data_IF_050801635662
#
_entry.id   IF_050801635662
#
_cell.length_a   1.000
_cell.length_b   1.000
_cell.length_c   1.000
_cell.angle_alpha   90.00
_cell.angle_beta   90.00
_cell.angle_gamma   90.00
#
_symmetry.space_group_name_H-M   'P 1'
#
loop_
_entity.id
_entity.type
_entity.pdbx_description
1 polymer ?
#
# COMPACT_ATOMS: atom_id res chain seq x y z
N UNK A 1 -4.05 -0.11 35.67
CA UNK A 1 -4.96 -1.21 34.79
C UNK A 1 -6.10 -1.19 34.39
N UNK A 2 -5.92 -0.57 32.80
CA UNK A 2 -7.55 -1.31 32.52
C UNK A 2 -7.46 -1.22 31.12
N UNK A 3 -8.45 -2.76 30.26
CA UNK A 3 -7.98 -3.32 29.85
C UNK A 3 -8.76 -2.67 28.44
N UNK A 4 -7.60 -2.92 27.02
CA UNK A 4 -8.16 -2.72 26.07
C UNK A 4 -8.64 -4.10 25.74
N UNK A 5 -9.97 -4.35 25.44
CA UNK A 5 -10.59 -5.22 24.97
C UNK A 5 -9.89 -5.87 23.21
N UNK A 6 -10.42 -6.78 23.17
CA UNK A 6 -10.08 -7.43 21.84
C UNK A 6 -10.51 -6.66 20.83
N UNK A 7 -9.57 -6.43 19.55
CA UNK A 7 -9.82 -5.96 18.48
C UNK A 7 -10.62 -5.97 17.36
N UNK A 8 -11.08 -7.36 17.34
CA UNK A 8 -12.29 -7.76 16.45
C UNK A 8 -14.06 -6.75 16.70
N UNK A 9 -13.57 -5.34 18.05
CA UNK A 9 -14.81 -5.25 18.01
C UNK A 9 -14.54 -3.88 17.05
N UNK A 10 -13.95 -3.52 16.45
CA UNK A 10 -13.46 -2.01 15.69
C UNK A 10 -13.72 -2.23 14.28
N UNK A 11 -14.28 -2.82 13.39
CA UNK A 11 -14.81 -2.86 12.17
C UNK A 11 -16.09 -3.29 11.82
N UNK A 12 -17.01 -3.40 12.58
CA UNK A 12 -18.45 -3.45 12.21
C UNK A 12 -18.93 -2.83 10.49
N UNK A 13 -18.06 -1.80 10.08
CA UNK A 13 -18.78 -1.49 8.66
C UNK A 13 -18.68 -2.60 7.78
N UNK A 14 -17.46 -2.85 7.09
CA UNK A 14 -17.04 -3.58 6.51
C UNK A 14 -17.86 -5.15 6.12
N UNK A 15 -17.79 -5.43 7.37
CA UNK A 15 -18.68 -6.72 7.33
C UNK A 15 -20.46 -6.37 7.58
N UNK A 16 -20.51 -5.64 7.62
CA UNK A 16 -22.05 -5.07 7.17
C UNK A 16 -22.29 -5.20 5.92
N UNK A 17 -21.38 -4.52 5.37
CA UNK A 17 -21.27 -4.18 3.72
C UNK A 17 -21.25 -5.75 3.06
N UNK A 18 -20.36 -6.39 3.52
CA UNK A 18 -20.44 -7.71 3.17
C UNK A 18 -21.77 -8.69 3.32
N UNK A 19 -22.54 -8.37 4.57
CA UNK A 19 -23.65 -8.91 4.77
C UNK A 19 -24.77 -8.50 4.02
N UNK A 20 -25.15 -6.91 3.79
CA UNK A 20 -26.12 -6.98 3.21
C UNK A 20 -25.91 -6.89 1.55
N UNK A 21 -24.91 -7.59 0.71
CA UNK A 21 -24.77 -7.33 -0.24
C UNK A 21 -24.74 -8.89 -0.59
N UNK A 22 -25.19 -9.89 0.57
CA UNK A 22 -25.19 -11.00 0.12
C UNK A 22 -26.77 -11.64 0.73
N UNK A 23 -27.54 -10.42 1.36
CA UNK A 23 -28.54 -10.59 1.82
C UNK A 23 -30.02 -10.97 1.06
N UNK A 24 -31.12 -11.74 0.67
CA UNK A 24 -31.81 -11.88 -0.61
C UNK A 24 -32.97 -10.59 0.33
N UNK A 25 -32.87 -9.84 -0.47
CA UNK A 25 -33.64 -8.35 -0.29
C UNK A 25 -35.73 -9.43 -0.88
N UNK A 26 -36.49 -9.26 0.23
CA UNK A 26 -37.55 -10.33 0.62
C UNK A 26 -38.05 -10.09 -0.77
N UNK A 27 -38.69 -11.03 -1.68
CA UNK A 27 -39.49 -10.90 -2.64
C UNK A 27 -40.94 -10.82 -2.83
N UNK A 28 -41.29 -9.59 -3.65
CA UNK A 28 -42.46 -9.41 -3.82
C UNK A 28 -42.58 -10.06 -5.14
N UNK A 29 -42.99 -11.25 -5.27
CA UNK A 29 -43.01 -11.91 -6.85
C UNK A 29 -44.00 -11.42 -7.14
N UNK A 30 -44.51 -11.03 -8.33
CA UNK A 30 -45.47 -11.49 -9.78
C UNK A 30 -44.93 -11.56 -11.30
N UNK A 31 -45.32 -12.91 -11.33
CA UNK A 31 -44.64 -13.73 -12.82
C UNK A 31 -44.58 -12.33 -13.54
N UNK A 32 -43.25 -12.51 -14.48
CA UNK A 32 -43.17 -13.13 -15.87
C UNK A 32 -41.86 -12.33 -16.41
N UNK A 33 -40.85 -12.93 -17.10
CA UNK A 33 -39.74 -12.78 -18.07
C UNK A 33 -38.19 -13.65 -17.07
N UNK A 34 -37.92 -14.82 -17.73
CA UNK A 34 -37.05 -15.53 -16.69
C UNK A 34 -35.45 -15.06 -17.38
N UNK A 35 -35.38 -14.22 -18.01
CA UNK A 35 -33.93 -13.85 -18.22
C UNK A 35 -33.61 -12.93 -17.89
N UNK A 36 -33.78 -12.00 -17.07
CA UNK A 36 -33.18 -10.54 -16.34
C UNK A 36 -32.80 -10.98 -14.66
N UNK A 37 -33.45 -12.03 -13.89
CA UNK A 37 -33.45 -12.30 -12.86
C UNK A 37 -32.00 -13.31 -12.67
N UNK A 38 -31.58 -14.17 -13.26
CA UNK A 38 -30.41 -14.86 -13.52
C UNK A 38 -28.77 -13.79 -13.81
N UNK A 39 -28.97 -13.13 -14.51
CA UNK A 39 -28.24 -12.17 -14.90
C UNK A 39 -27.86 -11.17 -13.61
N UNK A 40 -29.04 -10.94 -12.68
CA UNK A 40 -28.27 -9.40 -11.79
C UNK A 40 -28.28 -10.32 -10.35
N UNK A 41 -29.29 -11.82 -10.29
CA UNK A 41 -28.07 -12.58 -9.49
C UNK A 41 -26.81 -12.89 -9.50
N UNK A 42 -26.59 -13.17 -10.38
CA UNK A 42 -25.17 -14.07 -10.63
C UNK A 42 -23.88 -12.42 -10.36
N UNK A 43 -24.54 -11.18 -11.26
CA UNK A 43 -23.09 -10.01 -10.15
C UNK A 43 -23.94 -9.37 -9.33
N UNK A 44 -24.80 -9.97 -7.99
CA UNK A 44 -25.00 -9.56 -6.62
C UNK A 44 -23.67 -11.06 -6.06
N UNK A 45 -23.55 -11.74 -6.28
CA UNK A 45 -22.95 -13.19 -5.87
C UNK A 45 -21.78 -12.62 -6.24
N UNK A 46 -21.23 -12.12 -7.69
CA UNK A 46 -19.96 -11.98 -7.56
C UNK A 46 -19.41 -10.79 -7.25
N UNK A 47 -19.98 -9.60 -7.15
CA UNK A 47 -19.96 -8.36 -5.90
C UNK A 47 -19.38 -9.27 -4.82
N UNK A 48 -20.34 -9.45 -4.18
CA UNK A 48 -20.32 -10.16 -2.88
C UNK A 48 -19.03 -11.03 -2.51
N UNK A 49 -18.69 -11.92 -3.71
CA UNK A 49 -17.68 -12.56 -3.61
C UNK A 49 -15.74 -11.73 -3.29
N UNK A 50 -16.17 -10.76 -4.39
CA UNK A 50 -15.48 -9.58 -4.77
C UNK A 50 -14.68 -8.76 -3.06
N UNK A 51 -15.92 -8.54 -2.35
CA UNK A 51 -16.11 -7.51 -1.41
C UNK A 51 -15.48 -8.70 0.06
N UNK A 52 -16.29 -10.03 0.07
CA UNK A 52 -15.23 -10.44 0.67
C UNK A 52 -13.92 -11.12 0.86
N UNK A 53 -13.63 -11.36 -0.36
CA UNK A 53 -12.06 -11.58 -0.89
C UNK A 53 -11.42 -10.13 -0.51
N UNK A 54 -11.66 -9.19 -0.75
CA UNK A 54 -11.32 -7.81 -0.51
C UNK A 54 -10.90 -7.29 1.45
N UNK A 55 -12.00 -7.90 1.91
CA UNK A 55 -11.99 -7.62 3.65
C UNK A 55 -10.92 -8.73 4.05
N UNK A 56 -10.59 -9.86 3.81
CA UNK A 56 -10.12 -10.97 3.72
C UNK A 56 -8.57 -10.68 3.78
N UNK A 57 -8.00 -10.04 2.48
CA UNK A 57 -7.02 -9.53 2.12
C UNK A 57 -6.90 -8.53 3.37
N UNK A 58 -7.50 -7.64 3.41
CA UNK A 58 -7.12 -6.26 4.15
C UNK A 58 -7.37 -6.29 5.56
N UNK A 59 -7.84 -7.80 6.27
CA UNK A 59 -7.79 -8.11 7.69
C UNK A 59 -6.72 -8.73 8.00
N UNK A 60 -6.16 -10.00 6.71
CA UNK A 60 -4.46 -10.28 6.73
C UNK A 60 -3.44 -9.36 6.91
N UNK A 61 -4.11 -8.15 6.22
CA UNK A 61 -2.76 -7.54 5.98
C UNK A 61 -2.61 -6.75 7.07
N UNK A 62 -3.77 -5.66 7.71
CA UNK A 62 -3.86 -5.38 8.68
C UNK A 62 -2.88 -5.91 10.12
N UNK A 63 -3.43 -7.56 9.99
CA UNK A 63 -2.83 -8.21 11.49
C UNK A 63 -1.10 -8.51 11.66
N UNK A 64 -1.20 -8.63 9.89
CA UNK A 64 0.72 -9.28 10.01
C UNK A 64 1.37 -7.75 9.84
N UNK A 65 0.76 -6.63 9.28
CA UNK A 65 1.46 -5.43 9.70
C UNK A 65 0.99 -4.97 11.53
N UNK A 66 0.59 -4.95 11.96
CA UNK A 66 0.84 -4.93 13.17
C UNK A 66 1.40 -6.05 14.04
N UNK A 67 1.45 -7.29 14.00
CA UNK A 67 2.95 -7.78 14.24
C UNK A 67 4.00 -7.32 14.08
N UNK A 68 4.33 -7.05 12.69
CA UNK A 68 5.75 -6.96 12.29
C UNK A 68 6.14 -5.80 12.40
N UNK A 69 5.11 -4.38 12.66
CA UNK A 69 5.39 -3.27 13.63
C UNK A 69 5.83 -3.57 15.23
N UNK A 70 5.26 -4.50 16.22
CA UNK A 70 5.32 -4.56 17.22
C UNK A 70 6.91 -5.70 17.16
N UNK A 71 7.30 -6.21 16.68
CA UNK A 71 8.36 -7.03 16.25
C UNK A 71 9.49 -6.46 15.79
N UNK A 72 9.34 -5.37 15.27
CA UNK A 72 10.50 -4.23 14.17
C UNK A 72 11.57 -3.97 15.48
N UNK A 73 12.98 -4.50 14.83
CA UNK A 73 14.18 -4.11 15.22
C UNK A 73 14.55 -2.47 15.71
N UNK A 74 13.85 -1.56 16.50
CA UNK A 74 13.72 -0.06 15.68
C UNK A 74 14.89 0.90 16.51
N UNK A 75 15.72 0.04 16.89
CA UNK A 75 16.81 1.15 17.67
C UNK A 75 17.92 2.01 17.11
N UNK A 76 17.80 1.49 15.61
CA UNK A 76 18.72 1.61 14.88
C UNK A 76 17.88 3.01 13.88
N UNK A 77 17.46 2.61 13.72
CA UNK A 77 16.24 2.75 12.42
C UNK A 77 14.08 2.61 12.90
N UNK A 78 13.65 3.57 12.90
CA UNK A 78 12.45 3.04 12.90
C UNK A 78 11.96 2.78 11.25
N UNK A 79 10.59 2.04 11.84
CA UNK A 79 9.49 1.20 10.80
C UNK A 79 9.67 2.10 9.19
N UNK A 80 9.26 3.07 9.56
CA UNK A 80 8.89 4.10 8.29
C UNK A 80 10.43 4.71 7.76
N UNK A 81 11.58 4.84 8.85
CA UNK A 81 12.91 4.96 7.88
C UNK A 81 13.55 3.79 7.37
N UNK A 82 12.96 2.64 7.66
CA UNK A 82 13.67 0.85 7.23
C UNK A 82 12.68 1.65 5.61
N UNK A 83 11.51 1.48 5.76
CA UNK A 83 10.63 2.16 4.28
C UNK A 83 11.25 3.05 3.60
N UNK A 84 11.79 4.00 4.17
CA UNK A 84 13.18 5.01 2.95
C UNK A 84 14.28 4.17 2.67
N UNK A 85 14.90 3.44 3.33
CA UNK A 85 15.96 2.65 2.84
C UNK A 85 15.83 1.55 2.25
N UNK A 86 14.46 0.91 2.57
CA UNK A 86 14.60 -0.50 1.70
C UNK A 86 14.39 0.13 0.07
N UNK A 87 13.50 1.43 0.14
CA UNK A 87 12.88 2.14 -1.42
C UNK A 87 14.14 2.41 -2.47
N UNK A 88 15.14 2.89 -1.16
CA UNK A 88 16.69 3.60 -2.00
C UNK A 88 17.27 2.53 -2.44
N UNK A 89 17.81 1.52 -1.79
CA UNK A 89 18.07 0.06 -1.78
C UNK A 89 17.81 -0.37 -2.90
N UNK A 90 16.73 -0.29 -3.72
CA UNK A 90 16.58 -0.82 -4.69
C UNK A 90 16.80 -0.14 -5.89
N UNK A 91 16.81 1.17 -6.24
CA UNK A 91 17.40 2.05 -6.64
C UNK A 91 18.73 1.61 -7.33
N UNK A 92 18.64 1.92 -8.89
CA UNK A 92 20.19 1.58 -9.04
C UNK A 92 20.90 2.90 -8.72
N UNK A 93 22.30 2.75 -8.14
CA UNK A 93 23.07 3.22 -7.45
C UNK A 93 23.21 3.60 -5.18
N UNK A 94 21.28 2.99 -5.49
CA UNK A 94 20.92 3.52 -4.14
C UNK A 94 20.27 4.52 -4.01
N UNK A 95 19.75 5.59 -4.75
CA UNK A 95 19.72 6.87 -4.88
C UNK A 95 18.33 7.24 -5.99
N UNK A 96 17.46 8.20 -5.57
CA UNK A 96 16.65 8.46 -6.24
C UNK A 96 16.33 10.23 -6.18
N UNK A 97 15.18 10.59 -6.97
CA UNK A 97 15.39 12.54 -7.09
C UNK A 97 14.22 11.72 -5.62
N UNK A 98 14.03 12.81 -4.21
CA UNK A 98 13.19 13.07 -3.54
C UNK A 98 12.00 13.03 -3.88
N UNK A 99 11.17 13.46 -5.11
CA UNK A 99 9.72 13.25 -5.25
C UNK A 99 9.62 11.76 -5.54
N UNK A 100 10.51 11.42 -6.76
CA UNK A 100 9.91 9.85 -7.12
C UNK A 100 10.14 8.85 -5.80
N UNK A 101 11.07 8.84 -4.76
CA UNK A 101 11.19 8.18 -3.42
C UNK A 101 9.41 8.76 -2.93
N UNK A 102 8.94 9.80 -2.65
CA UNK A 102 7.24 10.11 -2.34
C UNK A 102 6.96 8.90 -2.86
N UNK A 103 7.06 9.56 -3.76
CA UNK A 103 5.64 8.40 -4.68
C UNK A 103 5.85 6.95 -4.20
N UNK A 104 6.85 6.43 -3.99
CA UNK A 104 7.18 4.93 -3.75
C UNK A 104 6.64 4.92 -2.19
N UNK A 105 6.62 5.75 -1.72
CA UNK A 105 5.62 5.48 0.23
C UNK A 105 4.38 6.01 0.14
N UNK A 106 3.74 4.67 1.43
CA UNK A 106 2.69 4.83 1.40
C UNK A 106 2.64 6.13 2.32
N UNK A 107 3.32 7.43 2.08
CA UNK A 107 3.46 8.33 3.32
C UNK A 107 3.11 9.98 2.26
N UNK A 108 2.56 10.49 2.83
CA UNK A 108 2.76 12.02 2.72
C UNK A 108 3.86 12.91 2.50
N UNK A 109 4.26 13.66 1.04
CA UNK A 109 5.38 14.51 0.88
C UNK A 109 6.46 15.19 2.22
N UNK A 110 4.92 15.98 2.95
CA UNK A 110 6.05 16.57 3.86
C UNK A 110 6.52 15.58 5.35
N UNK A 111 6.27 14.27 5.22
CA UNK A 111 6.15 12.99 6.06
C UNK A 111 7.73 12.37 5.51
N UNK A 112 8.06 12.74 4.29
CA UNK A 112 8.82 11.86 3.75
C UNK A 112 9.69 13.03 3.94
N UNK A 113 9.85 14.12 4.25
CA UNK A 113 10.94 15.00 3.99
C UNK A 113 11.69 15.11 5.54
N UNK A 114 10.40 15.43 6.54
CA UNK A 114 11.21 14.90 7.83
C UNK A 114 11.80 13.57 8.32
N UNK A 115 11.84 12.38 7.78
CA UNK A 115 11.89 11.06 7.64
C UNK A 115 13.54 10.76 7.00
N UNK A 116 13.77 11.74 5.92
CA UNK A 116 15.09 12.19 5.21
C UNK A 116 15.96 12.87 5.84
N UNK A 117 15.35 14.30 6.54
CA UNK A 117 16.31 15.04 7.28
C UNK A 117 16.93 14.06 8.56
N UNK A 118 15.65 13.62 9.21
CA UNK A 118 16.38 12.96 10.75
C UNK A 118 17.37 11.67 10.14
N UNK A 119 17.48 11.13 8.92
CA UNK A 119 18.52 10.15 8.60
C UNK A 119 19.71 10.56 8.04
N UNK A 120 19.61 12.14 7.10
CA UNK A 120 20.44 12.55 6.96
C UNK A 120 21.57 13.59 7.97
N UNK A 121 20.24 13.85 8.86
CA UNK A 121 21.49 14.07 10.28
C UNK A 121 22.60 12.73 11.44
N UNK A 122 21.55 11.69 11.12
CA UNK A 122 22.25 10.74 11.06
C UNK A 122 23.34 9.79 10.17
N UNK A 123 23.79 10.62 9.14
CA UNK A 123 24.28 9.75 8.05
C UNK A 123 24.12 9.36 7.89
N UNK A 124 22.78 8.14 7.72
CA UNK A 124 22.86 6.63 6.70
C UNK A 124 22.11 7.31 5.50
N UNK A 125 21.50 8.93 5.49
CA UNK A 125 21.53 9.24 4.13
C UNK A 125 22.54 10.45 3.51
N UNK A 126 22.36 10.69 2.66
CA UNK A 126 22.69 12.19 1.85
C UNK A 126 22.19 12.41 0.71
N UNK A 127 22.27 14.09 0.46
CA UNK A 127 21.33 15.03 -0.32
C UNK A 127 22.09 15.47 -1.39
N UNK A 128 21.92 15.63 -2.63
CA UNK A 128 22.80 15.92 -3.18
C UNK A 128 21.64 17.09 -4.29
N UNK A 129 22.79 18.42 -5.01
CA UNK A 129 21.64 19.02 -6.09
C UNK A 129 21.72 17.80 -7.25
N UNK A 130 20.37 18.04 -7.76
CA UNK A 130 20.22 17.07 -8.93
C UNK A 130 20.98 17.92 -10.52
N UNK A 131 21.95 17.28 -11.41
CA UNK A 131 22.62 17.99 -12.24
C UNK A 131 21.72 18.31 -13.25
N UNK A 132 20.77 17.52 -13.31
CA UNK A 132 19.70 17.42 -14.30
C UNK A 132 18.53 18.65 -14.18
N UNK A 133 18.45 18.86 -12.74
CA UNK A 133 17.35 19.99 -12.66
C UNK A 133 18.14 20.56 -11.18
N UNK A 134 17.66 22.24 -11.78
CA UNK A 134 18.09 23.22 -10.37
C UNK A 134 17.40 22.90 -9.16
N UNK A 135 16.11 22.49 -9.29
CA UNK A 135 15.33 22.72 -8.37
C UNK A 135 15.18 20.70 -7.99
N UNK A 136 15.73 20.30 -8.44
CA UNK A 136 15.73 18.88 -7.75
C UNK A 136 16.63 18.22 -7.16
N UNK A 137 16.48 16.93 -5.81
CA UNK A 137 17.29 16.62 -4.92
C UNK A 137 17.17 15.28 -5.12
N UNK A 138 18.37 15.07 -4.98
CA UNK A 138 18.48 13.52 -5.03
C UNK A 138 19.05 12.87 -3.57
N UNK A 139 18.52 11.61 -2.94
CA UNK A 139 18.94 11.52 -1.97
C UNK A 139 19.54 10.04 -2.21
N UNK A 140 20.39 9.47 -0.94
CA UNK A 140 21.14 8.32 -1.69
C UNK A 140 21.43 7.81 -0.15
N UNK A 141 20.99 6.13 -0.30
CA UNK A 141 21.74 5.92 0.82
C UNK A 141 23.63 5.78 0.53
N UNK A 142 23.91 6.25 2.14
CA UNK A 142 25.47 6.04 2.73
C UNK A 142 26.03 4.92 2.47
N UNK A 143 27.49 4.59 2.14
CA UNK A 143 28.11 3.07 2.66
C UNK A 143 27.54 2.89 4.26
N UNK A 144 27.66 3.65 5.00
CA UNK A 144 27.24 2.84 6.82
C UNK A 144 25.67 3.17 6.84
N UNK A 145 24.56 3.79 5.87
CA UNK A 145 23.46 3.60 6.18
C UNK A 145 22.99 2.63 5.18
N UNK A 146 23.26 2.14 4.53
CA UNK A 146 23.28 0.40 3.64
C UNK A 146 23.75 -0.36 4.97
N UNK A 147 24.71 -0.43 5.41
CA UNK A 147 24.96 -1.37 6.50
C UNK A 147 23.80 -1.66 7.75
N UNK A 148 23.63 -0.16 8.43
CA UNK A 148 22.55 -0.23 9.13
C UNK A 148 21.00 -0.75 8.52
N UNK A 149 20.84 -0.18 7.12
CA UNK A 149 19.61 -1.16 6.78
C UNK A 149 19.73 -2.46 6.61
N UNK A 150 21.00 -3.11 6.17
CA UNK A 150 20.62 -4.43 5.73
C UNK A 150 20.60 -5.22 7.20
N UNK A 151 21.49 -4.59 8.55
CA UNK A 151 21.39 -5.40 9.80
C UNK A 151 19.58 -5.77 9.83
N UNK A 152 19.03 -4.28 9.88
CA UNK A 152 17.56 -4.21 10.12
C UNK A 152 16.62 -5.21 9.29
N UNK A 153 17.15 -5.10 7.96
CA UNK A 153 16.90 -6.03 7.33
C UNK A 153 16.58 -7.66 7.08
N UNK A 154 17.65 -8.00 7.93
CA UNK A 154 18.19 -9.22 8.12
C UNK A 154 16.95 -10.10 9.31
N UNK A 155 16.60 -8.92 10.13
CA UNK A 155 16.08 -9.29 11.20
C UNK A 155 14.12 -9.15 10.91
N UNK A 156 14.46 -8.01 10.22
CA UNK A 156 13.30 -8.63 9.42
C UNK A 156 12.51 -9.14 8.58
N UNK A 157 13.47 -9.80 7.77
CA UNK A 157 13.31 -10.51 6.86
C UNK A 157 12.91 -12.05 7.50
N UNK A 158 13.59 -11.95 9.01
CA UNK A 158 13.28 -13.60 9.77
C UNK A 158 12.13 -13.21 10.38
N UNK A 159 11.44 -11.76 10.85
CA UNK A 159 9.92 -11.86 11.61
C UNK A 159 8.85 -12.04 10.19
N UNK A 160 9.23 -11.59 9.14
CA UNK A 160 8.56 -11.58 7.97
C UNK A 160 8.27 -13.39 7.67
N UNK A 161 9.14 -14.06 7.78
CA UNK A 161 9.03 -15.83 7.43
C UNK A 161 8.65 -16.11 8.40
N UNK A 162 8.73 -15.77 10.16
CA UNK A 162 7.89 -16.53 11.05
C UNK A 162 6.56 -16.05 10.99
N UNK A 163 6.02 -15.00 10.90
CA UNK A 163 4.89 -14.33 11.50
C UNK A 163 3.84 -14.86 9.88
N UNK A 164 4.41 -14.94 8.33
CA UNK A 164 3.53 -15.27 7.38
C UNK A 164 3.25 -17.08 7.18
N UNK A 165 5.10 -17.45 7.64
CA UNK A 165 5.39 -18.55 7.25
C UNK A 165 4.62 -19.79 8.39
N UNK A 166 4.46 -19.42 9.80
CA UNK A 166 3.48 -20.00 10.63
C UNK A 166 2.02 -20.60 10.12
N UNK A 167 1.29 -19.48 9.26
CA UNK A 167 0.11 -19.95 9.02
C UNK A 167 -0.23 -20.80 7.72
N UNK A 168 0.87 -20.36 6.79
CA UNK A 168 0.37 -21.25 5.40
C UNK A 168 1.76 -21.95 5.21
N UNK A 169 1.22 -22.88 4.05
CA UNK A 169 2.03 -23.72 3.56
C UNK A 169 2.93 -23.44 2.57
N UNK A 170 3.90 -23.75 2.17
CA UNK A 170 4.54 -23.65 0.68
C UNK A 170 3.81 -23.50 -0.57
N UNK A 171 2.92 -24.34 -0.90
CA UNK A 171 1.63 -23.98 -1.82
C UNK A 171 0.98 -22.50 -1.91
N UNK A 172 0.25 -22.74 -0.38
CA UNK A 172 -0.36 -21.89 -0.43
C UNK A 172 0.18 -20.57 -0.04
N UNK A 173 1.49 -20.55 -0.04
CA UNK A 173 2.24 -19.10 -0.02
C UNK A 173 2.27 -18.64 -1.37
N UNK A 174 2.81 -19.50 -2.21
CA UNK A 174 2.83 -19.41 -3.62
C UNK A 174 1.29 -19.00 -4.54
N UNK A 175 0.11 -19.91 -4.03
CA UNK A 175 -0.94 -19.07 -4.27
C UNK A 175 -1.57 -17.53 -4.01
N UNK A 176 -0.76 -17.42 -2.66
CA UNK A 176 -1.16 -16.03 -2.33
C UNK A 176 -0.75 -15.02 -2.89
N UNK A 177 0.85 -15.28 -3.37
CA UNK A 177 1.99 -14.31 -4.16
C UNK A 177 1.02 -14.35 -5.46
N UNK A 178 0.85 -15.06 -5.93
CA UNK A 178 0.10 -15.11 -7.43
C UNK A 178 -1.41 -14.10 -7.32
N UNK A 179 -1.78 -14.64 -6.48
CA UNK A 179 -3.29 -13.71 -6.47
C UNK A 179 -3.04 -12.37 -6.23
N UNK A 180 -2.32 -12.39 -4.89
CA UNK A 180 -1.74 -10.61 -5.08
C UNK A 180 -1.06 -9.76 -5.97
N UNK A 181 -0.15 -10.50 -6.73
CA UNK A 181 0.26 -9.66 -7.77
C UNK A 181 -0.68 -9.86 -8.67
N UNK A 182 -1.50 -10.43 -9.03
CA UNK A 182 -2.66 -10.90 -10.28
C UNK A 182 -3.47 -9.25 -10.07
N UNK A 183 -3.73 -8.88 -8.65
CA UNK A 183 -4.92 -8.07 -8.49
C UNK A 183 -3.87 -6.26 -8.53
N UNK A 184 -2.89 -6.59 -8.21
CA UNK A 184 -1.82 -5.46 -8.35
C UNK A 184 -1.74 -4.85 -9.47
N UNK A 185 -1.68 -6.13 -10.43
CA UNK A 185 -1.39 -5.59 -11.56
C UNK A 185 -2.90 -4.93 -12.70
N UNK A 186 -3.84 -5.73 -11.94
CA UNK A 186 -5.27 -5.30 -12.53
C UNK A 186 -5.50 -4.03 -12.26
N UNK A 187 -5.28 -2.90 -10.92
CA UNK A 187 -5.98 -1.79 -10.14
C UNK A 187 -4.40 -0.98 -11.03
N UNK A 188 -3.38 -1.06 -11.74
CA UNK A 188 -3.01 0.06 -12.71
C UNK A 188 -2.87 -0.26 -13.89
N UNK A 189 -3.99 -1.40 -14.91
CA UNK A 189 -4.30 -1.52 -16.32
C UNK A 189 -5.22 -1.02 -16.02
N UNK A 190 -6.30 -0.42 -14.82
CA UNK A 190 -7.68 0.29 -15.37
C UNK A 190 -8.05 1.38 -16.65
N UNK A 191 -8.08 1.19 -17.74
CA UNK A 191 -8.04 1.85 -19.02
C UNK A 191 -8.93 3.08 -18.59
N UNK A 192 -9.27 4.26 -17.81
CA UNK A 192 -10.31 5.04 -17.42
C UNK A 192 -10.27 6.15 -16.91
N UNK A 193 -8.90 6.71 -16.44
CA UNK A 193 -8.51 7.69 -16.34
C UNK A 193 -7.79 8.87 -17.26
N UNK A 194 -8.80 8.88 -18.06
CA UNK A 194 -8.72 10.16 -18.88
C UNK A 194 -8.57 11.72 -18.10
N UNK A 195 -7.00 11.82 -17.85
CA UNK A 195 -6.53 13.08 -17.56
C UNK A 195 -7.51 14.29 -18.79
N UNK A 196 -8.43 14.71 -18.58
CA UNK A 196 -8.81 15.75 -19.15
C UNK A 196 -7.59 17.10 -19.08
N UNK A 197 -6.98 17.44 -20.41
CA UNK A 197 -6.40 18.54 -20.49
C UNK A 197 -7.07 19.99 -19.42
N UNK A 198 -6.10 20.24 -18.83
CA UNK A 198 -6.74 21.58 -18.17
C UNK A 198 -6.30 22.28 -18.96
N UNK A 199 -7.90 22.94 -19.25
CA UNK A 199 -7.99 24.42 -20.50
C UNK A 199 -6.60 25.29 -20.45
N UNK A 200 -5.54 25.73 -20.85
CA UNK A 200 -4.91 26.73 -20.62
C UNK A 200 -5.66 27.91 -21.33
N UNK A 201 -6.17 28.67 -20.03
CA UNK A 201 -6.74 29.72 -20.57
C UNK A 201 -6.00 30.81 -21.23
N UNK A 202 -5.49 30.99 -22.44
CA UNK A 202 -4.75 31.88 -23.14
C UNK A 202 -5.15 32.91 -22.66
N UNK A 203 -5.26 33.68 -22.00
CA UNK A 203 -5.20 35.27 -21.62
C UNK A 203 -4.68 36.07 -22.83
N UNK A 204 -5.97 36.69 -23.90
CA UNK A 204 -5.72 37.38 -25.04
C UNK A 204 -5.20 38.53 -24.84
N UNK A 205 -3.97 38.88 -25.50
CA UNK A 205 -3.19 40.09 -25.47
C UNK A 205 -3.88 41.26 -26.34
N UNK A 206 -4.82 41.80 -25.69
CA UNK A 206 -5.39 43.25 -26.23
C UNK A 206 -4.98 44.59 -26.24
N UNK A 207 -4.02 45.33 -26.39
CA UNK A 207 -3.51 47.05 -26.45
C UNK A 207 -4.78 47.81 -26.17
N UNK A 208 -4.12 48.34 -24.84
CA UNK A 208 -3.93 49.87 -25.24
C UNK A 208 -3.58 50.34 -23.80
#
# INVERSE_FOLDING_TARGET
>A
MQGRGPVADRWPALVHVARLLSEPVGSVVSPTTGGNANVSETRRSEKATAVAAWEALFRAQVAVMRSLNADFPGDEISFNEYDVCFNLSTQPGRRCRMRDLTGHLLLTQPSVSRLVDRLLARGIVEKQPDPTDARGVIVALTPHGFDVYRQVAVQHAASIAQQVGAGLSDPELRTLTELCTKLRLAVGTAPGRRSTPRAVTTLDSATV
#
